data_IF_769285227676
#
_entry.id   IF_769285227676
#
_cell.length_a   1.000
_cell.length_b   1.000
_cell.length_c   1.000
_cell.angle_alpha   90.00
_cell.angle_beta   90.00
_cell.angle_gamma   90.00
#
_symmetry.space_group_name_H-M   'P 1'
#
loop_
_entity.id
_entity.type
_entity.pdbx_description
1 polymer ?
#
# COMPACT_ATOMS: atom_id res chain seq x y z
N UNK A 1 -30.69 -18.71 -2.59
CA UNK A 1 -29.81 -18.52 -1.45
C UNK A 1 -28.73 -17.81 -1.76
N UNK A 2 -28.44 -16.31 -1.84
CA UNK A 2 -27.62 -15.31 -2.34
C UNK A 2 -26.95 -14.58 -0.69
N UNK A 3 -26.04 -14.42 -0.60
CA UNK A 3 -25.38 -13.84 0.50
C UNK A 3 -24.75 -12.67 -0.48
N UNK A 4 -25.70 -11.34 -0.22
CA UNK A 4 -24.65 -10.18 -0.81
C UNK A 4 -25.52 -9.34 0.19
N UNK A 5 -24.85 -9.11 1.41
CA UNK A 5 -25.42 -7.43 1.90
C UNK A 5 -23.99 -7.74 3.07
N UNK A 6 -22.56 -7.05 3.61
CA UNK A 6 -22.89 -5.94 4.74
C UNK A 6 -21.68 -5.59 4.05
N UNK A 7 -21.80 -4.20 3.61
CA UNK A 7 -20.83 -3.21 2.96
C UNK A 7 -19.83 -2.71 4.27
N UNK A 8 -20.55 -2.60 5.46
CA UNK A 8 -20.46 -1.65 6.59
C UNK A 8 -19.34 -2.18 7.69
N UNK A 9 -19.26 -3.59 7.51
CA UNK A 9 -18.33 -3.95 8.29
C UNK A 9 -17.01 -3.93 7.72
N UNK A 10 -16.46 -3.17 6.52
CA UNK A 10 -15.38 -3.02 5.96
C UNK A 10 -14.72 -1.42 6.49
N UNK A 11 -15.98 -0.97 6.15
CA UNK A 11 -15.36 0.71 6.48
C UNK A 11 -15.35 0.83 7.91
N UNK A 12 -16.55 0.08 8.82
CA UNK A 12 -15.63 0.34 10.47
C UNK A 12 -14.61 0.13 10.39
N UNK A 13 -13.88 -1.46 10.11
CA UNK A 13 -12.83 -1.63 9.91
C UNK A 13 -11.76 -1.01 9.57
N UNK A 14 -12.04 0.00 8.62
CA UNK A 14 -10.80 0.66 8.09
C UNK A 14 -11.26 1.93 8.79
N UNK A 15 -12.09 2.12 9.37
CA UNK A 15 -12.59 3.56 10.10
C UNK A 15 -11.74 3.25 12.05
N UNK A 16 -12.03 1.58 12.24
CA UNK A 16 -10.85 1.52 13.35
C UNK A 16 -9.52 1.45 13.25
N UNK A 17 -9.49 0.82 12.08
CA UNK A 17 -7.48 0.84 11.63
C UNK A 17 -6.91 2.44 11.73
N UNK A 18 -7.63 3.50 11.03
CA UNK A 18 -7.91 4.69 10.91
C UNK A 18 -7.34 5.36 12.56
N UNK A 19 -8.45 5.36 13.58
CA UNK A 19 -8.69 5.79 14.88
C UNK A 19 -7.59 5.23 15.57
N UNK A 20 -7.62 3.76 15.19
CA UNK A 20 -6.08 2.82 16.06
C UNK A 20 -4.48 3.30 15.99
N UNK A 21 -4.42 3.69 14.20
CA UNK A 21 -3.41 4.27 14.14
C UNK A 21 -3.04 6.04 14.51
N UNK A 22 -4.18 6.48 14.96
CA UNK A 22 -3.95 7.90 15.03
C UNK A 22 -3.92 8.21 16.96
N UNK A 23 -4.37 7.62 17.54
CA UNK A 23 -4.61 7.37 19.02
C UNK A 23 -3.15 6.99 19.90
N UNK A 24 -2.28 6.99 18.99
CA UNK A 24 -0.77 6.37 19.15
C UNK A 24 0.16 7.55 18.87
N UNK A 25 0.40 8.89 19.59
CA UNK A 25 0.94 9.69 19.47
C UNK A 25 2.61 8.99 19.26
N UNK A 26 3.16 8.41 19.71
CA UNK A 26 4.26 7.51 19.15
C UNK A 26 4.57 6.64 17.52
N UNK A 27 3.34 6.37 17.57
CA UNK A 27 3.88 5.84 16.11
C UNK A 27 3.44 6.97 14.56
N UNK A 28 2.71 8.22 14.52
CA UNK A 28 2.86 9.35 13.89
C UNK A 28 3.89 9.49 13.46
N UNK A 29 4.88 10.22 14.34
CA UNK A 29 6.42 10.41 13.82
C UNK A 29 7.22 9.40 12.74
N UNK A 30 7.18 8.44 13.49
CA UNK A 30 8.09 7.06 12.21
C UNK A 30 6.90 6.87 11.47
N UNK A 31 5.62 6.93 11.08
CA UNK A 31 5.03 6.96 10.20
C UNK A 31 5.31 7.91 9.23
N UNK A 32 4.94 9.59 9.25
CA UNK A 32 5.02 10.71 8.99
C UNK A 32 6.38 10.10 8.26
N UNK A 33 7.67 9.92 9.22
CA UNK A 33 9.07 9.97 8.65
C UNK A 33 9.51 8.74 6.90
N UNK A 34 8.59 8.06 7.68
CA UNK A 34 8.70 6.81 6.39
C UNK A 34 7.83 7.64 5.06
N UNK A 35 6.61 7.96 5.27
CA UNK A 35 5.92 8.33 4.19
C UNK A 35 6.52 9.20 3.70
N UNK A 36 7.21 10.43 4.10
CA UNK A 36 7.56 11.47 3.60
C UNK A 36 9.52 11.36 2.85
N UNK A 37 10.08 9.90 3.49
CA UNK A 37 11.79 9.45 2.85
C UNK A 37 11.28 8.84 1.79
N UNK A 38 9.87 7.91 1.55
CA UNK A 38 9.68 7.17 0.66
C UNK A 38 8.95 8.12 -0.38
N UNK A 39 8.01 8.98 -0.47
CA UNK A 39 7.83 10.16 -1.63
C UNK A 39 8.90 11.12 -1.99
N UNK A 40 9.82 11.33 -1.08
CA UNK A 40 10.81 12.17 -1.48
C UNK A 40 11.48 11.20 -2.49
N UNK A 41 12.05 10.13 -2.01
CA UNK A 41 12.99 9.12 -2.61
C UNK A 41 12.34 8.77 -4.43
N UNK A 42 10.68 8.49 -3.78
CA UNK A 42 10.33 7.99 -5.24
C UNK A 42 10.01 9.49 -6.12
N UNK A 43 10.23 10.34 -6.17
CA UNK A 43 10.56 11.19 -6.43
C UNK A 43 10.95 11.57 -7.18
N UNK A 44 12.68 11.30 -6.57
CA UNK A 44 13.75 11.63 -6.99
C UNK A 44 14.29 10.49 -7.92
N UNK A 45 13.85 9.65 -7.89
CA UNK A 45 14.18 8.25 -8.53
C UNK A 45 13.27 8.61 -10.09
N UNK A 46 12.08 9.25 -10.12
CA UNK A 46 11.33 9.10 -10.96
C UNK A 46 11.53 10.48 -11.93
N UNK A 47 12.13 11.35 -11.33
CA UNK A 47 12.88 12.53 -12.12
C UNK A 47 13.95 12.97 -12.33
N UNK A 48 14.57 12.45 -11.68
CA UNK A 48 16.70 12.39 -11.54
C UNK A 48 16.70 11.04 -12.68
N UNK A 49 16.88 10.18 -12.09
CA UNK A 49 16.84 8.65 -12.66
C UNK A 49 16.33 8.08 -13.59
N UNK A 50 15.30 8.82 -14.30
CA UNK A 50 13.86 7.78 -14.90
C UNK A 50 13.36 6.62 -14.46
N UNK A 51 14.08 5.97 -13.18
CA UNK A 51 14.03 5.01 -12.65
C UNK A 51 12.44 4.33 -11.64
N UNK A 52 11.67 3.33 -12.27
CA UNK A 52 10.27 3.08 -11.51
C UNK A 52 10.81 3.63 -9.71
N UNK A 53 9.16 4.82 -9.49
CA UNK A 53 9.48 5.17 -8.06
C UNK A 53 9.55 4.03 -7.22
N UNK A 54 8.89 2.67 -7.33
CA UNK A 54 9.38 1.48 -6.36
C UNK A 54 10.34 1.47 -6.14
N UNK A 55 11.70 1.51 -6.53
CA UNK A 55 12.91 0.97 -6.33
C UNK A 55 13.31 2.43 -5.63
N UNK A 56 13.30 3.87 -6.13
CA UNK A 56 13.48 5.07 -4.71
C UNK A 56 12.61 4.57 -3.33
N UNK A 57 11.69 4.08 -3.67
CA UNK A 57 10.84 3.68 -2.16
C UNK A 57 11.39 2.98 -1.64
N UNK A 58 12.09 1.90 -2.38
CA UNK A 58 12.75 0.72 -1.85
C UNK A 58 13.81 0.47 -0.84
N UNK A 59 14.74 1.95 -2.12
CA UNK A 59 15.93 2.07 -1.28
C UNK A 59 16.60 3.61 0.26
N UNK A 60 14.90 4.54 -0.10
CA UNK A 60 14.76 4.60 1.26
C UNK A 60 14.71 4.28 2.36
N UNK A 61 13.46 2.43 2.46
CA UNK A 61 12.88 2.17 3.79
C UNK A 61 14.31 1.25 4.20
N UNK A 62 15.44 1.02 3.41
CA UNK A 62 17.01 0.10 3.65
C UNK A 62 17.58 1.47 3.58
N UNK A 63 18.10 2.50 3.42
CA UNK A 63 18.76 3.22 3.90
C UNK A 63 17.59 3.83 5.47
N UNK A 64 16.75 4.42 5.98
CA UNK A 64 15.99 4.44 7.04
C UNK A 64 16.22 3.36 8.21
N UNK A 65 16.85 1.98 7.54
CA UNK A 65 16.71 0.90 8.88
C UNK A 65 17.96 0.77 8.97
N UNK A 66 19.03 1.28 8.29
CA UNK A 66 20.59 1.35 8.52
C UNK A 66 20.89 2.62 8.99
N UNK A 67 20.44 3.89 8.80
CA UNK A 67 20.61 5.23 9.30
C UNK A 67 20.55 4.90 10.69
N UNK A 68 18.47 4.81 10.75
CA UNK A 68 18.09 5.11 11.89
C UNK A 68 18.23 4.00 12.59
N UNK A 69 18.73 3.77 13.95
CA UNK A 69 18.76 3.00 15.16
C UNK A 69 17.21 2.60 15.48
N UNK A 70 17.14 1.18 15.89
CA UNK A 70 15.76 1.09 16.10
C UNK A 70 14.90 1.35 17.44
N UNK A 71 15.41 2.61 18.11
CA UNK A 71 15.29 3.20 19.08
C UNK A 71 14.32 4.13 18.41
N UNK A 72 14.22 4.65 17.54
CA UNK A 72 13.17 5.56 16.60
C UNK A 72 11.81 4.99 16.54
N UNK A 73 11.24 3.87 17.36
CA UNK A 73 10.21 3.44 17.25
C UNK A 73 9.64 2.62 15.60
N UNK A 74 10.70 1.99 15.02
CA UNK A 74 10.10 1.58 13.85
C UNK A 74 8.76 0.82 14.33
N UNK A 75 7.81 0.71 12.70
CA UNK A 75 6.76 -0.04 13.37
C UNK A 75 6.65 -1.62 13.49
N UNK A 76 6.55 -1.94 14.17
CA UNK A 76 6.21 -3.52 14.85
C UNK A 76 5.68 -4.56 13.98
N UNK A 77 6.17 -6.07 13.89
CA UNK A 77 5.71 -6.59 12.94
C UNK A 77 4.10 -6.70 12.96
N UNK A 78 3.22 -6.28 13.83
CA UNK A 78 1.92 -6.04 13.97
C UNK A 78 1.60 -4.70 12.81
N UNK A 79 2.00 -3.65 13.21
CA UNK A 79 1.97 -2.88 12.17
C UNK A 79 2.31 -3.01 10.89
N UNK A 80 3.51 -3.49 10.61
CA UNK A 80 3.91 -4.10 9.21
C UNK A 80 2.27 -4.65 8.97
N UNK A 81 2.14 -5.95 9.50
CA UNK A 81 1.06 -6.23 9.21
C UNK A 81 0.02 -5.83 8.54
N UNK A 82 -1.10 -5.12 9.25
CA UNK A 82 -1.64 -4.16 9.19
C UNK A 82 -1.71 -2.74 7.89
N UNK A 83 -0.45 -2.44 7.31
CA UNK A 83 0.15 -1.46 7.28
C UNK A 83 -0.26 -2.42 5.30
N UNK A 84 0.46 -3.42 5.41
CA UNK A 84 0.60 -4.44 4.02
C UNK A 84 -1.08 -5.20 3.91
N UNK A 85 -1.68 -4.99 4.76
CA UNK A 85 -3.06 -5.34 4.80
C UNK A 85 -4.09 -4.08 3.78
N UNK A 86 -3.33 -2.88 4.78
CA UNK A 86 -4.05 -1.95 4.08
C UNK A 86 -3.72 -1.52 2.81
N UNK A 87 -2.71 -1.71 2.15
CA UNK A 87 -1.96 -1.33 0.90
C UNK A 87 -2.63 -2.18 0.09
N UNK A 88 -2.38 -3.53 0.28
CA UNK A 88 -2.87 -4.02 -0.77
C UNK A 88 -4.71 -4.33 -1.04
N UNK A 89 -5.16 -3.87 -0.09
CA UNK A 89 -6.81 -4.11 -0.33
C UNK A 89 -6.68 -2.51 -1.07
N UNK A 90 -6.24 -1.88 -0.86
CA UNK A 90 -6.08 -0.30 -1.69
C UNK A 90 -5.54 -0.11 -3.11
N UNK A 91 -4.49 -1.04 -3.05
CA UNK A 91 -3.74 -1.45 -4.55
C UNK A 91 -4.90 -1.67 -5.52
N UNK A 92 -5.09 -3.21 -5.00
CA UNK A 92 -6.61 -4.07 -5.81
C UNK A 92 -7.52 -3.32 -5.67
N UNK A 93 -8.09 -2.59 -4.78
CA UNK A 93 -9.03 -1.54 -5.26
C UNK A 93 -9.23 -0.88 -6.38
N UNK A 94 -8.18 0.15 -6.11
CA UNK A 94 -7.47 1.16 -7.11
C UNK A 94 -7.58 0.14 -9.01
N UNK A 95 -6.70 -0.57 -8.54
CA UNK A 95 -6.49 -1.44 -9.89
C UNK A 95 -7.80 -2.17 -10.66
N UNK A 96 -8.82 -2.91 -9.63
CA UNK A 96 -10.08 -3.02 -9.91
C UNK A 96 -11.12 -1.34 -10.65
N UNK A 97 -10.84 -0.72 -10.42
CA UNK A 97 -11.53 0.65 -10.31
C UNK A 97 -10.70 1.10 -12.22
N UNK A 98 -9.48 0.92 -12.12
CA UNK A 98 -9.07 1.70 -13.45
C UNK A 98 -9.17 0.32 -14.64
N UNK A 99 -10.01 -0.77 -14.17
CA UNK A 99 -10.42 -1.53 -15.18
C UNK A 99 -11.26 -0.98 -16.18
N UNK A 100 -10.78 -1.00 -17.45
CA UNK A 100 -12.30 -0.78 -18.20
C UNK A 100 -12.97 -2.30 -18.41
N UNK A 101 -14.13 -2.40 -17.73
CA UNK A 101 -15.22 -3.65 -17.78
C UNK A 101 -15.59 -3.77 -19.48
N UNK A 102 -15.64 -2.97 -19.98
CA UNK A 102 -15.39 -3.39 -21.75
C UNK A 102 -14.24 -3.45 -22.54
N UNK A 103 -13.80 -3.48 -22.42
CA UNK A 103 -12.28 -3.73 -23.11
C UNK A 103 -12.01 -5.66 -22.23
N UNK A 104 -11.96 -5.38 -20.94
CA UNK A 104 -12.40 -7.07 -20.11
C UNK A 104 -12.98 -7.58 -20.73
N UNK A 105 -14.49 -7.08 -21.30
CA UNK A 105 -15.42 -7.87 -22.10
C UNK A 105 -15.05 -8.44 -22.95
N UNK A 106 -14.19 -7.70 -23.92
CA UNK A 106 -14.33 -7.66 -25.49
C UNK A 106 -13.02 -9.08 -25.17
N UNK A 107 -12.26 -9.50 -24.79
CA UNK A 107 -11.43 -10.14 -24.93
C UNK A 107 -10.83 -11.12 -23.44
N UNK A 108 -12.35 -11.21 -23.26
CA UNK A 108 -12.27 -12.16 -21.56
C UNK A 108 -11.30 -13.83 -20.91
N UNK A 109 -10.78 -13.83 -22.46
CA UNK A 109 -9.94 -15.64 -22.77
C UNK A 109 -8.83 -15.03 -22.60
N UNK A 110 -8.19 -14.01 -23.59
CA UNK A 110 -6.87 -13.73 -23.49
C UNK A 110 -6.53 -13.10 -22.10
N UNK A 111 -6.91 -12.35 -21.41
CA UNK A 111 -6.42 -11.63 -20.55
C UNK A 111 -6.53 -12.95 -19.52
N UNK A 112 -7.57 -14.09 -19.28
CA UNK A 112 -7.61 -15.06 -18.60
C UNK A 112 -6.12 -16.06 -18.34
N UNK A 113 -5.87 -16.30 -20.34
CA UNK A 113 -4.46 -16.68 -20.31
C UNK A 113 -3.54 -16.15 -19.70
N UNK A 114 -3.67 -15.27 -20.16
CA UNK A 114 -2.21 -14.09 -19.57
C UNK A 114 -2.45 -14.06 -17.74
N UNK A 115 -3.36 -13.94 -17.52
CA UNK A 115 -3.24 -14.09 -16.24
C UNK A 115 -2.83 -15.29 -14.88
N UNK A 116 -3.14 -16.50 -15.99
CA UNK A 116 -2.60 -17.81 -15.29
C UNK A 116 -1.61 -18.06 -16.17
N UNK A 117 -0.78 -18.11 -17.58
CA UNK A 117 0.66 -18.10 -17.62
C UNK A 117 0.96 -16.39 -18.16
N UNK A 118 1.55 -16.51 -17.14
CA UNK A 118 2.64 -15.05 -17.25
C UNK A 118 3.81 -14.87 -18.92
#
# INVERSE_FOLDING_TARGET
MSPLREPGRLGVALLGVVIVLTSAPALVLPLGLIFGAGTLAGWVFVKVLGQPALVGMLLAGLILRNVLPPALGLPDLRASYVIRGVALATIMLRAGLGLEVEAVAAQPLRLSLLAIVP
#
